data_IF_782535800510
#
_entry.id   IF_782535800510
#
_cell.length_a   1.000
_cell.length_b   1.000
_cell.length_c   1.000
_cell.angle_alpha   90.00
_cell.angle_beta   90.00
_cell.angle_gamma   90.00
#
_symmetry.space_group_name_H-M   'P 1'
#
loop_
_entity.id
_entity.type
_entity.pdbx_description
1 polymer ?
#
# COMPACT_ATOMS: atom_id res chain seq x y z
N UNK A 1 -1.60 1.21 3.55
CA UNK A 1 -2.24 0.39 3.80
C UNK A 1 -2.17 -1.11 2.81
N UNK A 2 -1.57 -1.63 3.58
CA UNK A 2 -1.83 -2.98 2.24
C UNK A 2 -2.35 -4.60 2.87
N UNK A 3 -2.62 -5.09 1.69
CA UNK A 3 -3.81 -5.84 1.54
C UNK A 3 -2.91 -7.15 0.80
N UNK A 4 -3.03 -7.97 1.65
CA UNK A 4 -2.74 -9.20 1.50
C UNK A 4 -3.76 -10.70 2.33
N UNK A 5 -3.43 -11.64 1.46
CA UNK A 5 -4.23 -13.19 1.99
C UNK A 5 -3.05 -13.26 3.64
N UNK A 6 -3.97 -13.39 4.68
CA UNK A 6 -2.84 -13.66 5.95
C UNK A 6 -3.16 -15.49 5.33
N UNK A 7 -2.46 -16.28 6.46
CA UNK A 7 -2.14 -17.70 6.37
C UNK A 7 -3.23 -18.42 6.39
N UNK A 8 -4.45 -17.72 7.11
CA UNK A 8 -5.69 -18.30 7.03
C UNK A 8 -6.79 -17.86 6.26
N UNK A 9 -6.38 -17.47 4.81
CA UNK A 9 -6.70 -16.78 4.01
C UNK A 9 -7.90 -16.00 3.46
N UNK A 10 -7.85 -15.22 4.82
CA UNK A 10 -8.52 -14.01 5.29
C UNK A 10 -8.02 -13.12 4.24
N UNK A 11 -8.82 -12.02 3.64
CA UNK A 11 -8.18 -10.77 3.32
C UNK A 11 -8.33 -9.90 4.24
N UNK A 12 -7.27 -9.47 4.68
CA UNK A 12 -7.26 -8.41 5.96
C UNK A 12 -6.48 -7.13 6.09
N UNK A 13 -6.52 -6.12 6.81
CA UNK A 13 -5.47 -5.04 6.23
C UNK A 13 -4.60 -5.28 7.43
N UNK A 14 -3.58 -4.93 7.12
CA UNK A 14 -2.21 -4.80 8.10
C UNK A 14 -1.46 -3.59 7.48
N UNK A 15 -1.24 -3.11 8.28
CA UNK A 15 -0.33 -2.31 8.90
C UNK A 15 1.52 -2.21 8.25
N UNK A 16 1.94 -1.69 7.29
CA UNK A 16 3.19 -1.48 6.62
C UNK A 16 4.53 -2.28 7.79
N UNK A 17 4.74 -2.05 9.29
CA UNK A 17 5.65 -2.92 10.12
C UNK A 17 4.78 -4.55 10.04
N UNK A 18 4.05 -4.76 10.18
CA UNK A 18 2.93 -6.58 10.29
C UNK A 18 3.37 -6.82 8.93
N UNK A 19 3.10 -6.29 8.13
CA UNK A 19 3.52 -6.26 6.11
C UNK A 19 4.95 -6.90 6.59
N UNK A 20 5.70 -5.93 6.95
CA UNK A 20 7.64 -5.93 6.71
C UNK A 20 7.43 -7.71 7.38
N UNK A 21 6.81 -8.31 8.50
CA UNK A 21 6.88 -9.11 9.70
C UNK A 21 6.99 -10.39 8.52
N UNK A 22 5.38 -9.91 8.36
CA UNK A 22 4.97 -11.20 7.44
C UNK A 22 5.38 -11.82 6.31
N UNK A 23 5.83 -10.42 5.21
CA UNK A 23 6.42 -11.04 3.98
C UNK A 23 7.77 -10.79 3.87
N UNK A 24 8.55 -10.64 5.03
CA UNK A 24 10.08 -10.89 5.26
C UNK A 24 10.75 -9.37 4.56
N UNK A 25 10.50 -8.81 4.43
CA UNK A 25 10.42 -7.19 3.75
C UNK A 25 11.66 -6.50 4.77
N UNK A 26 12.29 -5.96 3.77
CA UNK A 26 13.76 -5.20 4.78
C UNK A 26 12.95 -4.14 5.50
N UNK A 27 13.88 -3.98 6.58
CA UNK A 27 13.52 -2.61 7.07
C UNK A 27 13.62 -1.01 6.59
N UNK A 28 14.66 -1.07 5.61
CA UNK A 28 14.62 -0.39 4.78
C UNK A 28 13.23 0.40 3.72
N UNK A 29 12.57 -0.69 3.30
CA UNK A 29 11.48 -1.41 2.22
C UNK A 29 10.02 -0.91 3.24
N UNK A 30 10.14 -1.48 4.46
CA UNK A 30 8.97 -1.02 5.33
C UNK A 30 9.02 0.29 5.82
N UNK A 31 10.27 1.11 5.75
CA UNK A 31 10.26 2.06 6.53
C UNK A 31 9.79 3.73 5.01
N UNK A 32 10.25 3.24 4.17
CA UNK A 32 9.65 3.33 2.88
C UNK A 32 8.12 3.79 2.85
N UNK A 33 7.33 2.29 2.35
CA UNK A 33 6.00 2.06 2.77
C UNK A 33 5.20 2.93 4.37
N UNK A 34 5.97 2.93 5.26
CA UNK A 34 5.14 3.95 6.23
C UNK A 34 5.17 5.48 6.02
N UNK A 35 6.09 5.54 5.01
CA UNK A 35 6.70 7.08 4.59
C UNK A 35 5.16 7.60 3.27
N UNK A 36 5.57 6.26 2.81
CA UNK A 36 4.12 6.31 2.07
C UNK A 36 3.15 6.41 2.29
N UNK A 37 2.52 5.53 2.95
CA UNK A 37 1.14 5.52 3.57
C UNK A 37 0.62 6.90 4.52
N UNK A 38 1.88 7.07 5.85
CA UNK A 38 1.53 8.57 6.11
C UNK A 38 1.57 9.66 5.10
N UNK A 39 1.67 9.77 3.90
CA UNK A 39 1.54 10.56 2.81
C UNK A 39 -0.02 10.75 2.44
N UNK A 40 -0.62 9.44 2.52
CA UNK A 40 -1.91 9.29 2.16
C UNK A 40 -3.08 9.85 3.46
N UNK A 41 -2.64 9.13 4.87
CA UNK A 41 -2.90 9.87 5.85
C UNK A 41 -3.15 10.99 6.29
N UNK A 42 -2.24 11.82 6.07
CA UNK A 42 -2.39 13.15 5.86
C UNK A 42 -2.95 14.00 5.38
N UNK A 43 -3.62 13.63 4.19
CA UNK A 43 -4.64 13.90 3.41
C UNK A 43 -6.37 13.09 4.16
N UNK A 44 -6.02 12.61 4.58
CA UNK A 44 -7.58 11.70 5.19
C UNK A 44 -8.38 12.21 6.24
N UNK A 45 -9.32 12.73 5.61
CA UNK A 45 -10.67 13.25 6.54
C UNK A 45 -11.39 12.01 6.96
N UNK A 46 -11.93 12.00 8.09
CA UNK A 46 -11.93 10.94 8.91
C UNK A 46 -13.18 11.29 9.50
N UNK A 47 -13.88 12.39 9.30
CA UNK A 47 -15.42 12.87 9.45
C UNK A 47 -15.72 12.91 8.05
N UNK A 48 -15.37 13.00 7.00
CA UNK A 48 -15.77 12.77 5.22
C UNK A 48 -15.12 11.95 4.45
N UNK A 49 -14.81 10.59 4.70
CA UNK A 49 -13.95 10.01 3.46
C UNK A 49 -13.83 10.31 2.24
N UNK A 50 -14.79 11.01 1.47
CA UNK A 50 -14.74 11.49 0.41
C UNK A 50 -13.87 12.42 -0.20
N UNK A 51 -13.56 13.30 0.46
CA UNK A 51 -13.22 14.50 0.62
C UNK A 51 -11.61 14.70 1.35
N UNK A 52 -11.44 13.18 1.16
CA UNK A 52 -9.85 13.53 1.04
C UNK A 52 -9.09 13.29 0.10
N UNK A 53 -8.34 14.33 -0.40
CA UNK A 53 -7.89 14.78 -2.16
C UNK A 53 -6.53 15.21 -1.78
N UNK A 54 -5.63 15.09 -2.77
CA UNK A 54 -4.66 15.51 -2.92
C UNK A 54 -4.44 16.57 -3.09
N UNK A 55 -3.77 17.11 -2.59
CA UNK A 55 -3.44 19.01 -3.13
C UNK A 55 -3.12 19.47 -4.17
N UNK A 56 -3.07 18.72 -4.97
CA UNK A 56 -3.00 18.60 -6.86
C UNK A 56 -3.38 17.29 -7.10
N UNK A 57 -3.39 17.19 -8.98
CA UNK A 57 -3.41 15.89 -9.76
C UNK A 57 -2.21 15.30 -9.85
N UNK A 58 -1.00 16.52 -9.68
CA UNK A 58 0.34 16.06 -9.78
C UNK A 58 0.88 15.10 -8.67
N UNK A 59 0.27 15.43 -7.56
CA UNK A 59 0.87 15.00 -6.00
C UNK A 59 0.20 13.97 -6.34
N UNK A 60 -1.23 13.31 -6.89
CA UNK A 60 -1.53 12.27 -6.57
C UNK A 60 -1.07 11.69 -7.52
N UNK A 61 -0.43 11.66 -8.69
CA UNK A 61 -0.07 10.73 -9.82
C UNK A 61 1.61 10.76 -9.24
N UNK A 62 2.10 11.22 -8.55
CA UNK A 62 3.43 10.62 -7.92
C UNK A 62 3.49 10.29 -7.04
N UNK A 63 2.27 10.19 -5.69
CA UNK A 63 1.86 9.18 -5.28
C UNK A 63 1.66 7.96 -5.56
N UNK A 64 0.72 7.83 -6.71
CA UNK A 64 0.34 6.80 -7.23
C UNK A 64 1.55 5.65 -8.22
N UNK A 65 2.56 6.60 -8.60
CA UNK A 65 3.67 5.90 -9.08
C UNK A 65 4.57 5.42 -8.45
N UNK A 66 5.26 6.45 -7.10
CA UNK A 66 5.86 6.19 -5.89
C UNK A 66 4.69 4.54 -5.20
N UNK A 67 3.81 4.41 -4.99
CA UNK A 67 3.16 3.31 -4.94
C UNK A 67 3.61 1.80 -5.13
N UNK A 68 3.47 1.75 -6.91
CA UNK A 68 3.80 0.95 -7.97
C UNK A 68 5.19 0.69 -7.72
N UNK A 69 6.34 1.59 -7.66
CA UNK A 69 7.42 0.91 -7.56
C UNK A 69 7.61 0.73 -6.02
N UNK A 70 6.98 0.27 -5.38
CA UNK A 70 7.13 0.03 -3.65
C UNK A 70 6.66 -1.58 -3.94
N UNK A 71 5.61 -1.51 -4.72
CA UNK A 71 5.20 -2.92 -4.90
C UNK A 71 5.48 -3.85 -5.57
N UNK A 72 6.25 -3.31 -6.75
CA UNK A 72 7.52 -4.09 -7.06
C UNK A 72 8.74 -4.44 -6.67
N UNK A 73 9.06 -4.04 -5.22
CA UNK A 73 10.27 -4.00 -4.98
C UNK A 73 9.89 -5.22 -3.78
N UNK A 74 8.67 -5.31 -3.30
CA UNK A 74 7.76 -6.15 -2.28
C UNK A 74 7.95 -7.29 -3.23
N UNK A 75 7.30 -7.34 -4.40
CA UNK A 75 7.17 -8.74 -5.22
C UNK A 75 8.74 -8.96 -5.06
N UNK A 76 9.87 -8.38 -5.37
CA UNK A 76 11.06 -8.84 -5.50
C UNK A 76 11.62 -8.77 -4.04
N UNK A 77 11.76 -8.89 -2.96
CA UNK A 77 12.04 -9.19 -1.70
C UNK A 77 11.07 -10.16 -0.76
N UNK A 78 9.64 -10.64 -1.33
CA UNK A 78 9.33 -11.44 -1.02
C UNK A 78 8.77 -12.74 -2.20
N UNK A 79 9.38 -13.79 -2.25
CA UNK A 79 8.82 -14.98 -3.07
C UNK A 79 7.74 -15.62 -2.40
N UNK A 80 7.17 -15.01 -1.43
CA UNK A 80 6.22 -16.17 -0.80
C UNK A 80 4.64 -15.50 -0.99
N UNK A 81 5.05 -14.49 -1.55
CA UNK A 81 3.38 -13.52 -2.47
C UNK A 81 3.10 -14.15 -3.65
N UNK A 82 2.31 -14.58 -3.95
CA UNK A 82 1.26 -14.58 -5.07
C UNK A 82 0.22 -13.28 -5.83
N UNK A 83 -0.21 -12.17 -4.88
CA UNK A 83 -0.79 -11.17 -5.18
C UNK A 83 -0.58 -10.21 -4.43
N UNK A 84 0.00 -8.75 -4.14
CA UNK A 84 -0.05 -7.69 -3.09
C UNK A 84 -1.49 -7.00 -4.35
N UNK A 85 -2.29 -6.40 -3.28
CA UNK A 85 -3.10 -5.38 -4.05
C UNK A 85 -3.37 -3.97 -2.66
N UNK A 86 -2.80 -3.26 -3.57
CA UNK A 86 -2.89 -1.94 -2.40
C UNK A 86 -3.65 -1.21 -2.62
N UNK A 87 -5.22 -0.74 -2.10
CA UNK A 87 -6.63 -0.30 -2.71
C UNK A 87 -6.51 1.20 -2.27
N UNK A 88 -5.19 2.07 -1.37
CA UNK A 88 -4.74 3.39 -1.51
C UNK A 88 -6.26 3.69 -0.79
N UNK A 89 -7.18 2.88 0.04
CA UNK A 89 -8.50 3.20 0.88
C UNK A 89 -9.36 3.22 -0.18
N UNK A 90 -9.58 2.61 -1.37
CA UNK A 90 -10.31 2.37 -2.96
C UNK A 90 -10.30 2.97 -3.69
N UNK A 91 -9.20 4.08 -3.82
CA UNK A 91 -8.96 4.53 -4.89
C UNK A 91 -8.14 3.98 -5.81
N UNK A 92 -7.71 3.21 -6.15
CA UNK A 92 -7.03 2.00 -6.69
C UNK A 92 -8.09 1.01 -6.70
N UNK A 93 -8.49 0.46 -8.11
CA UNK A 93 -9.74 -0.12 -8.13
C UNK A 93 -9.05 -1.89 -8.00
N UNK A 94 -9.99 -2.44 -7.54
CA UNK A 94 -9.72 -3.43 -7.24
C UNK A 94 -9.31 -4.88 -8.41
N UNK A 95 -8.34 -5.66 -8.36
CA UNK A 95 -7.63 -6.80 -9.40
C UNK A 95 -7.02 -6.29 -10.35
N UNK A 96 -6.51 -4.87 -10.17
CA UNK A 96 -4.87 -4.96 -11.09
C UNK A 96 -3.92 -5.53 -10.82
N UNK A 97 -3.98 -6.57 -11.04
CA UNK A 97 -2.39 -7.57 -10.74
C UNK A 97 -1.17 -7.49 -11.81
N UNK A 98 -0.39 -6.34 -11.11
CA UNK A 98 0.61 -5.58 -11.58
C UNK A 98 1.38 -6.82 -11.96
N UNK A 99 0.99 -7.52 -12.86
CA UNK A 99 2.12 -7.89 -13.80
C UNK A 99 3.15 -7.41 -14.22
#
# INVERSE_FOLDING_TARGET
>A
MLYYRDPDNCWMHHWPDEAGQDLGLSSGLVAELNAWDDEYQAIYDDNYPPDSRFPTPEAEQAWVEKGKELAIRIKQESPLLTSIDYQADGQILNGECMI
#
